data_IF_235421154328
#
_entry.id   IF_235421154328
#
_cell.length_a   1.000
_cell.length_b   1.000
_cell.length_c   1.000
_cell.angle_alpha   90.00
_cell.angle_beta   90.00
_cell.angle_gamma   90.00
#
_symmetry.space_group_name_H-M   'P 1'
#
loop_
_entity.id
_entity.type
_entity.pdbx_description
1 polymer ?
#
# COMPACT_ATOMS: atom_id res chain seq x y z
N UNK A 1 -14.76 -1.70 18.04
CA UNK A 1 -14.23 -1.29 17.24
C UNK A 1 -14.17 0.30 17.25
N UNK A 2 -13.46 1.02 17.68
CA UNK A 2 -13.46 2.64 17.29
C UNK A 2 -12.49 2.81 16.69
N UNK A 3 -12.00 2.58 15.72
CA UNK A 3 -11.52 3.91 14.59
C UNK A 3 -11.77 4.82 14.80
N UNK A 4 -11.01 5.90 14.56
CA UNK A 4 -11.13 7.59 14.91
C UNK A 4 -12.16 7.73 14.11
N UNK A 5 -12.92 8.77 14.53
CA UNK A 5 -13.92 9.33 13.77
C UNK A 5 -13.03 10.42 12.55
N UNK A 6 -14.31 10.14 11.18
CA UNK A 6 -13.28 10.88 10.56
C UNK A 6 -13.42 12.68 11.16
N UNK A 7 -12.25 13.56 11.33
CA UNK A 7 -13.03 14.76 11.87
C UNK A 7 -12.52 15.76 10.77
N UNK A 8 -11.78 15.44 10.06
CA UNK A 8 -10.79 15.89 9.19
C UNK A 8 -11.65 16.60 7.98
N UNK A 9 -11.19 17.25 6.62
CA UNK A 9 -12.03 17.45 5.58
C UNK A 9 -12.97 16.39 5.17
N UNK A 10 -12.20 15.55 4.75
CA UNK A 10 -12.51 14.24 3.79
C UNK A 10 -13.02 13.22 4.44
N UNK A 11 -13.16 13.06 5.82
CA UNK A 11 -13.44 12.81 7.18
C UNK A 11 -14.76 11.30 6.72
N UNK A 12 -15.82 12.44 6.04
CA UNK A 12 -16.96 11.87 5.82
C UNK A 12 -16.92 10.09 4.40
N UNK A 13 -16.09 10.74 3.95
CA UNK A 13 -15.83 9.88 3.24
C UNK A 13 -14.70 9.13 3.04
N UNK A 14 -14.03 9.44 4.11
CA UNK A 14 -13.38 8.32 4.96
C UNK A 14 -13.84 6.89 5.16
N UNK A 15 -14.98 7.50 5.92
CA UNK A 15 -15.21 6.96 6.95
C UNK A 15 -16.65 6.12 6.09
N UNK A 16 -17.19 6.19 4.77
CA UNK A 16 -18.08 5.91 3.86
C UNK A 16 -17.05 4.49 3.10
N UNK A 17 -15.72 5.07 2.89
CA UNK A 17 -14.84 3.83 2.46
C UNK A 17 -14.66 2.79 3.24
N UNK A 18 -14.27 3.28 4.59
CA UNK A 18 -14.42 2.05 5.62
C UNK A 18 -15.23 0.92 5.59
N UNK A 19 -16.59 1.50 5.86
CA UNK A 19 -18.18 0.98 5.89
C UNK A 19 -17.90 0.15 4.75
N UNK A 20 -17.74 0.48 3.74
CA UNK A 20 -18.12 -0.04 2.38
C UNK A 20 -17.08 -1.77 2.47
N UNK A 21 -15.19 -1.18 2.63
CA UNK A 21 -14.67 -2.44 2.64
C UNK A 21 -15.31 -3.35 3.59
N UNK A 22 -15.96 -3.33 5.50
CA UNK A 22 -16.01 -4.26 5.75
C UNK A 22 -17.82 -4.99 5.13
N UNK A 23 -17.93 -3.98 4.65
CA UNK A 23 -19.69 -4.88 4.44
C UNK A 23 -19.05 -5.55 2.96
N UNK A 24 -18.19 -5.49 1.77
CA UNK A 24 -17.50 -5.95 0.85
C UNK A 24 -16.88 -7.17 1.52
N UNK A 25 -16.15 -6.94 2.45
CA UNK A 25 -14.99 -8.11 3.17
C UNK A 25 -16.25 -9.20 3.59
N UNK A 26 -17.29 -8.80 4.42
CA UNK A 26 -18.18 -9.26 4.98
C UNK A 26 -18.79 -10.86 3.98
N UNK A 27 -19.48 -10.01 2.90
CA UNK A 27 -20.10 -10.27 1.56
C UNK A 27 -19.14 -11.65 1.09
N UNK A 28 -17.95 -11.31 0.92
CA UNK A 28 -16.72 -12.32 0.69
C UNK A 28 -16.52 -13.32 1.21
N UNK A 29 -17.15 -13.38 3.39
CA UNK A 29 -16.64 -14.47 3.88
C UNK A 29 -16.39 -15.93 3.13
N UNK A 30 -15.51 -16.73 3.67
CA UNK A 30 -15.19 -18.16 2.42
C UNK A 30 -14.73 -17.79 1.35
N UNK A 31 -14.55 -16.92 0.72
CA UNK A 31 -13.94 -16.55 -0.51
C UNK A 31 -12.40 -15.74 -0.45
N UNK A 32 -11.87 -16.35 -0.15
CA UNK A 32 -10.08 -15.82 -0.37
C UNK A 32 -9.80 -15.01 -1.45
N UNK A 33 -9.94 -15.27 -2.96
CA UNK A 33 -9.93 -14.74 -4.15
C UNK A 33 -10.18 -13.56 -3.86
N UNK A 34 -11.90 -13.52 -3.76
CA UNK A 34 -12.89 -11.73 -3.29
C UNK A 34 -12.37 -11.15 -2.49
N UNK A 35 -12.01 -11.52 -1.39
CA UNK A 35 -11.37 -10.51 -0.11
C UNK A 35 -10.44 -10.37 -0.35
N UNK A 36 -9.14 -11.11 -1.46
CA UNK A 36 -7.94 -10.42 -1.55
C UNK A 36 -8.08 -8.97 -2.45
N UNK A 37 -9.28 -9.31 -3.22
CA UNK A 37 -9.47 -8.26 -4.12
C UNK A 37 -9.98 -6.73 -3.25
N UNK A 38 -10.95 -6.88 -2.21
CA UNK A 38 -11.42 -5.82 -1.70
C UNK A 38 -10.67 -5.67 -0.98
N UNK A 39 -9.30 -6.27 0.12
CA UNK A 39 -8.44 -5.22 0.00
C UNK A 39 -7.80 -4.63 -0.41
N UNK A 40 -7.41 -5.31 -1.85
CA UNK A 40 -6.59 -4.25 -2.71
C UNK A 40 -6.95 -3.41 -3.42
N UNK A 41 -8.27 -3.54 -3.56
CA UNK A 41 -9.10 -2.47 -4.45
C UNK A 41 -9.08 -1.26 -3.52
N UNK A 42 -9.87 -1.34 -2.25
CA UNK A 42 -10.04 -0.59 -0.95
C UNK A 42 -8.62 0.33 -0.87
N UNK A 43 -7.37 -0.68 -1.05
CA UNK A 43 -5.79 -0.21 -0.44
C UNK A 43 -6.12 1.01 -1.60
N UNK A 44 -6.09 0.18 -3.37
CA UNK A 44 -5.69 1.16 -4.17
C UNK A 44 -6.19 2.86 -4.16
N UNK A 45 -7.78 2.86 -3.42
CA UNK A 45 -8.80 3.86 -3.34
C UNK A 45 -7.98 4.41 -2.57
N UNK A 46 -7.43 4.46 -1.08
CA UNK A 46 -7.28 5.20 0.22
C UNK A 46 -6.00 5.50 0.00
N UNK A 47 -5.01 4.92 -1.05
CA UNK A 47 -3.94 5.67 -1.05
C UNK A 47 -4.21 7.02 -2.13
N UNK A 48 -4.92 6.66 -2.96
CA UNK A 48 -5.88 7.74 -4.28
C UNK A 48 -5.86 8.84 -3.36
N UNK A 49 -6.71 8.63 -1.80
CA UNK A 49 -7.00 9.82 -1.15
C UNK A 49 -5.55 10.51 -0.24
N UNK A 50 -5.27 9.60 -0.10
CA UNK A 50 -3.79 9.99 0.69
C UNK A 50 -2.78 10.85 0.00
N UNK A 51 -2.82 10.76 -1.67
CA UNK A 51 -1.73 11.36 -2.60
C UNK A 51 -2.91 12.67 -2.71
N UNK A 52 -4.30 12.44 -2.75
CA UNK A 52 -4.78 14.07 -3.20
C UNK A 52 -4.73 14.81 -1.80
N UNK A 53 -4.73 14.17 -0.64
CA UNK A 53 -4.38 14.76 1.06
C UNK A 53 -3.16 15.42 0.96
N UNK A 54 -1.79 14.81 0.61
CA UNK A 54 -0.55 15.12 0.55
C UNK A 54 -0.09 16.37 -0.50
N UNK A 55 -0.66 16.11 -1.65
CA UNK A 55 -0.43 17.17 -2.56
C UNK A 55 -1.23 18.58 -2.19
N UNK A 56 -0.99 19.10 -1.51
CA UNK A 56 -1.28 20.52 -0.77
C UNK A 56 -1.03 21.65 -1.81
N UNK A 57 -0.21 21.58 -2.75
CA UNK A 57 0.24 22.42 -4.09
C UNK A 57 -0.48 22.32 -5.39
N UNK A 58 -1.28 20.83 -5.19
CA UNK A 58 -1.58 20.36 -6.75
C UNK A 58 -0.97 20.32 -7.60
N UNK A 59 0.54 20.18 -7.56
CA UNK A 59 1.50 19.79 -8.61
C UNK A 59 1.32 18.76 -8.96
N UNK A 60 0.81 17.80 -8.32
CA UNK A 60 0.80 16.31 -9.10
C UNK A 60 -0.99 16.04 -8.95
N UNK A 61 -1.86 17.18 -8.96
CA UNK A 61 -3.18 16.70 -8.94
C UNK A 61 -3.58 16.31 -10.32
N UNK A 62 -3.41 16.19 -11.47
CA UNK A 62 -3.86 15.72 -12.47
C UNK A 62 -3.61 14.43 -12.86
N UNK A 63 -2.22 14.18 -12.29
CA UNK A 63 -1.90 12.92 -12.76
C UNK A 63 -2.41 11.90 -11.54
N UNK A 64 -2.60 12.21 -10.00
CA UNK A 64 -3.13 11.41 -9.28
C UNK A 64 -5.39 10.83 -9.46
N UNK A 65 -5.66 11.94 -10.40
CA UNK A 65 -6.75 11.77 -10.62
C UNK A 65 -6.61 10.91 -12.36
N UNK A 66 -6.43 11.02 -12.88
CA UNK A 66 -5.78 10.16 -13.81
C UNK A 66 -5.48 8.78 -13.71
N UNK A 67 -4.61 8.83 -12.48
CA UNK A 67 -4.27 7.62 -12.03
C UNK A 67 -5.55 6.53 -11.22
N UNK A 68 -6.30 7.68 -10.48
CA UNK A 68 -7.80 7.33 -10.05
C UNK A 68 -8.93 6.81 -11.28
N UNK A 69 -8.87 7.60 -12.01
CA UNK A 69 -9.22 7.32 -13.39
C UNK A 69 -9.45 6.04 -14.15
N UNK A 70 -7.85 5.50 -14.10
CA UNK A 70 -7.42 4.16 -14.94
C UNK A 70 -7.99 3.23 -14.09
N UNK A 71 -7.81 3.58 -12.71
CA UNK A 71 -7.83 2.14 -11.55
C UNK A 71 -9.21 1.71 -11.64
N UNK A 72 -10.48 3.20 -11.36
CA UNK A 72 -12.06 2.54 -11.95
C UNK A 72 -12.44 2.33 -13.28
N UNK A 73 -11.56 2.51 -14.21
CA UNK A 73 -11.65 1.96 -15.34
C UNK A 73 -11.13 0.45 -15.77
N UNK A 74 -10.27 0.27 -15.18
CA UNK A 74 -9.75 -0.92 -15.13
C UNK A 74 -10.48 -2.08 -14.33
N UNK A 75 -10.95 -1.30 -13.02
CA UNK A 75 -11.86 -2.17 -12.64
C UNK A 75 -13.12 -2.84 -12.83
N UNK A 76 -13.52 -2.09 -13.58
CA UNK A 76 -14.89 -2.25 -14.12
C UNK A 76 -14.61 -3.35 -15.49
N UNK A 77 -13.85 -3.15 -16.13
CA UNK A 77 -13.03 -4.17 -17.22
C UNK A 77 -12.71 -5.63 -17.07
N UNK A 78 -11.94 -5.60 -15.82
CA UNK A 78 -11.24 -6.60 -15.33
C UNK A 78 -12.07 -8.01 -15.01
N UNK A 79 -12.65 -9.28 -15.85
CA UNK A 79 -13.13 -9.45 -15.18
C UNK A 79 -12.56 -11.18 -14.49
N UNK A 80 -11.01 -11.33 -14.67
CA UNK A 80 -10.30 -12.60 -14.12
C UNK A 80 -10.00 -12.13 -13.16
N UNK A 81 -9.62 -12.82 -11.72
CA UNK A 81 -9.04 -12.58 -10.83
C UNK A 81 -7.57 -11.83 -11.09
N UNK A 82 -6.95 -12.30 -11.84
CA UNK A 82 -5.45 -11.87 -12.20
C UNK A 82 -5.51 -10.72 -12.61
N UNK A 83 -6.69 -9.91 -13.40
CA UNK A 83 -6.86 -8.94 -14.28
C UNK A 83 -7.21 -7.49 -12.93
N UNK A 84 -7.72 -7.99 -12.38
CA UNK A 84 -8.21 -7.83 -10.81
C UNK A 84 -6.94 -7.19 -9.73
N UNK A 85 -6.31 -8.16 -9.64
CA UNK A 85 -4.98 -8.22 -8.98
C UNK A 85 -3.93 -7.28 -9.69
N UNK A 86 -3.67 -7.37 -10.91
CA UNK A 86 -2.74 -6.68 -12.07
C UNK A 86 -3.49 -4.88 -11.77
N UNK A 87 -4.58 -4.51 -12.00
CA UNK A 87 -5.11 -3.56 -11.36
C UNK A 87 -5.07 -2.64 -10.29
N UNK A 88 -4.86 -3.72 -9.36
CA UNK A 88 -4.80 -3.12 -7.63
C UNK A 88 -4.06 -3.29 -7.24
N UNK A 89 -2.79 -3.90 -8.00
CA UNK A 89 -1.34 -4.02 -7.39
C UNK A 89 -0.87 -2.30 -8.05
N UNK A 90 -1.15 -2.01 -9.53
CA UNK A 90 -0.25 -1.04 -9.42
C UNK A 90 -0.92 0.43 -9.99
N UNK A 91 -2.03 0.27 -9.20
CA UNK A 91 -2.54 1.52 -9.04
C UNK A 91 -1.95 1.83 -7.55
N UNK A 92 -1.73 0.48 -6.65
CA UNK A 92 -0.95 1.03 -5.43
C UNK A 92 0.42 1.70 -5.90
N UNK A 93 0.88 0.74 -6.64
CA UNK A 93 2.60 1.28 -7.21
C UNK A 93 2.40 2.65 -7.40
N UNK A 94 1.26 3.09 -8.72
CA UNK A 94 1.70 4.35 -8.90
C UNK A 94 1.11 5.59 -8.10
N UNK A 95 0.13 4.99 -6.83
CA UNK A 95 0.27 5.93 -5.71
C UNK A 95 1.35 6.52 -4.70
N UNK A 96 2.18 5.31 -5.02
CA UNK A 96 3.56 5.24 -4.08
C UNK A 96 4.26 5.97 -4.52
N UNK A 97 4.72 5.77 -6.24
CA UNK A 97 5.34 6.53 -6.92
C UNK A 97 5.00 8.21 -6.92
N UNK A 98 3.60 8.72 -7.09
CA UNK A 98 3.54 9.85 -6.60
C UNK A 98 3.76 10.78 -5.36
N UNK A 99 3.50 9.50 -4.34
CA UNK A 99 3.41 9.81 -3.04
C UNK A 99 5.37 9.94 -2.77
N UNK A 100 6.00 9.27 -3.51
CA UNK A 100 7.76 9.12 -2.93
C UNK A 100 8.27 10.52 -4.11
N UNK A 101 7.43 10.92 -5.23
CA UNK A 101 7.72 12.20 -5.87
C UNK A 101 6.98 13.56 -4.76
N UNK A 102 5.94 13.33 -4.25
CA UNK A 102 6.04 14.61 -3.29
C UNK A 102 6.90 14.61 -2.00
N UNK A 103 7.23 13.64 -1.44
CA UNK A 103 8.30 13.64 -0.41
C UNK A 103 9.67 13.98 -0.78
N UNK A 104 10.08 13.27 -1.78
CA UNK A 104 11.30 13.71 -2.65
C UNK A 104 11.34 15.33 -2.71
N UNK A 105 10.56 15.82 -3.15
CA UNK A 105 10.35 17.09 -3.79
C UNK A 105 11.35 17.41 -4.79
N UNK A 106 12.35 18.55 -4.76
CA UNK A 106 13.69 18.54 -5.86
C UNK A 106 14.62 17.87 -5.43
N UNK A 107 15.00 16.67 -4.20
CA UNK A 107 16.15 16.03 -3.91
C UNK A 107 16.17 14.85 -5.61
N UNK A 108 17.42 15.31 -6.09
CA UNK A 108 17.71 14.46 -7.36
C UNK A 108 18.39 13.63 -6.70
N UNK A 109 18.58 12.62 -6.03
CA UNK A 109 18.86 11.17 -5.42
C UNK A 109 17.98 10.54 -5.53
N UNK A 110 16.97 11.18 -4.82
CA UNK A 110 15.58 10.63 -4.47
C UNK A 110 14.92 10.18 -5.99
N UNK A 111 15.08 11.20 -7.09
CA UNK A 111 14.79 11.20 -8.25
C UNK A 111 14.83 10.04 -8.91
N UNK A 112 16.23 10.08 -9.06
CA UNK A 112 17.09 8.86 -9.52
C UNK A 112 16.76 7.95 -9.14
N UNK A 113 16.73 7.48 -8.17
CA UNK A 113 16.08 6.10 -7.07
C UNK A 113 14.42 5.62 -7.72
N UNK A 114 13.40 7.19 -7.61
CA UNK A 114 12.23 6.77 -8.40
C UNK A 114 12.42 6.38 -9.88
N UNK A 115 12.79 7.39 -10.81
CA UNK A 115 13.45 6.73 -12.12
C UNK A 115 14.20 5.14 -12.16
N UNK A 116 14.78 4.81 -11.47
CA UNK A 116 15.16 3.54 -11.47
C UNK A 116 14.15 2.50 -11.27
N UNK A 117 13.27 2.68 -10.43
CA UNK A 117 12.11 1.87 -10.05
C UNK A 117 11.03 1.54 -11.09
N UNK A 118 10.86 2.76 -11.53
CA UNK A 118 10.17 2.80 -12.71
C UNK A 118 10.79 1.87 -14.02
N UNK A 119 12.20 2.21 -14.12
CA UNK A 119 12.71 1.65 -15.22
C UNK A 119 12.73 -0.47 -15.17
N UNK A 120 12.90 -0.09 -13.94
CA UNK A 120 12.53 -1.47 -13.56
C UNK A 120 11.44 -2.30 -13.50
N UNK A 121 10.34 -1.72 -12.78
CA UNK A 121 9.06 -2.37 -13.10
C UNK A 121 8.59 -2.52 -15.16
N UNK A 122 9.06 -1.36 -15.77
CA UNK A 122 8.71 -1.52 -16.87
C UNK A 122 9.70 -2.51 -17.60
N UNK A 123 10.69 -3.30 -17.79
CA UNK A 123 11.64 -4.08 -17.83
C UNK A 123 10.75 -5.16 -17.41
N UNK A 124 10.20 -5.90 -16.30
CA UNK A 124 9.70 -7.17 -15.93
C UNK A 124 8.30 -6.97 -16.61
N UNK A 125 7.94 -6.16 -16.78
CA UNK A 125 6.31 -6.16 -17.16
C UNK A 125 5.90 -6.79 -18.78
N UNK A 126 6.82 -6.18 -19.54
CA UNK A 126 6.85 -6.35 -20.96
C UNK A 126 6.49 -7.74 -21.24
N UNK A 127 7.53 -8.61 -20.77
CA UNK A 127 7.53 -10.42 -21.09
C UNK A 127 6.47 -10.73 -19.70
N UNK A 128 6.50 -10.55 -18.95
CA UNK A 128 6.17 -11.34 -17.68
C UNK A 128 4.24 -11.88 -17.77
N UNK A 129 3.93 -12.68 -17.40
CA UNK A 129 2.70 -13.16 -17.26
C UNK A 129 1.77 -12.32 -15.97
N UNK A 130 0.75 -12.55 -16.05
CA UNK A 130 -0.46 -11.58 -15.54
C UNK A 130 0.34 -11.67 -13.53
N UNK A 131 0.34 -12.71 -12.68
CA UNK A 131 1.07 -12.76 -11.61
C UNK A 131 2.52 -12.35 -11.20
N UNK A 132 3.44 -12.31 -12.33
CA UNK A 132 4.61 -11.60 -12.38
C UNK A 132 4.66 -10.54 -12.38
N UNK A 133 3.18 -9.65 -13.20
CA UNK A 133 3.13 -8.28 -13.21
C UNK A 133 3.18 -7.59 -11.95
N UNK A 134 2.05 -8.23 -11.43
CA UNK A 134 1.61 -8.06 -9.77
C UNK A 134 2.59 -8.00 -8.48
N UNK A 135 3.29 -9.32 -8.56
CA UNK A 135 4.77 -9.17 -8.31
C UNK A 135 5.98 -8.10 -8.67
N UNK A 136 5.88 -7.57 -9.53
CA UNK A 136 6.79 -6.41 -10.14
C UNK A 136 6.04 -5.30 -9.39
N UNK A 137 5.00 -4.82 -9.47
CA UNK A 137 5.00 -3.83 -8.87
C UNK A 137 4.44 -3.43 -7.07
N UNK A 138 4.35 -5.18 -6.83
CA UNK A 138 3.83 -4.64 -4.83
C UNK A 138 5.45 -4.51 -4.94
N UNK A 139 6.37 -5.14 -5.26
CA UNK A 139 8.06 -5.17 -4.95
C UNK A 139 8.49 -3.84 -5.53
N UNK A 140 8.03 -2.98 -6.26
CA UNK A 140 8.41 -1.90 -6.60
C UNK A 140 7.73 -0.40 -5.28
N UNK A 141 6.49 -1.43 -4.97
CA UNK A 141 5.98 -0.42 -4.16
C UNK A 141 6.64 -0.37 -2.51
N UNK A 142 7.70 -1.52 -2.54
CA UNK A 142 8.30 -1.60 -1.26
C UNK A 142 9.35 -0.47 -0.84
N UNK A 143 10.58 -0.41 -2.05
CA UNK A 143 11.65 0.45 -2.41
C UNK A 143 11.04 2.39 -2.37
N UNK A 144 9.68 2.51 -2.59
CA UNK A 144 8.88 4.02 -2.85
C UNK A 144 8.30 4.02 -1.10
N UNK A 145 7.93 2.95 -0.30
CA UNK A 145 7.84 3.31 0.68
C UNK A 145 8.59 3.32 1.62
N UNK A 146 9.73 2.69 1.47
CA UNK A 146 10.94 2.43 2.39
C UNK A 146 11.57 4.37 2.15
N UNK A 147 12.09 4.83 0.89
CA UNK A 147 12.10 6.44 0.50
C UNK A 147 11.12 7.02 1.67
N UNK A 148 10.03 7.28 1.33
CA UNK A 148 9.35 8.18 2.14
C UNK A 148 8.89 7.82 3.57
N UNK A 149 9.04 6.57 4.11
CA UNK A 149 9.56 6.31 5.34
C UNK A 149 10.64 6.92 6.07
N UNK A 150 12.03 7.02 5.11
CA UNK A 150 13.08 7.83 5.47
C UNK A 150 13.38 9.39 5.67
N UNK A 151 12.59 9.91 4.43
CA UNK A 151 11.62 11.42 4.27
C UNK A 151 11.02 11.68 6.09
N UNK A 152 10.30 10.87 6.04
CA UNK A 152 9.46 11.29 7.47
C UNK A 152 10.47 10.84 8.48
N UNK A 153 11.59 9.99 8.59
CA UNK A 153 12.30 10.09 9.80
C UNK A 153 13.06 11.24 10.32
N UNK A 154 13.09 11.91 9.22
CA UNK A 154 14.53 12.73 9.59
C UNK A 154 15.48 12.31 10.03
N UNK A 155 16.07 11.65 9.93
CA UNK A 155 17.59 10.83 10.71
C UNK A 155 16.97 10.56 12.19
N UNK A 156 16.41 10.52 12.56
CA UNK A 156 15.57 10.16 13.91
C UNK A 156 16.16 8.74 14.43
N UNK A 157 16.07 8.01 13.51
CA UNK A 157 17.21 6.34 13.45
C UNK A 157 16.70 5.59 13.30
N UNK A 158 15.50 5.37 12.66
CA UNK A 158 14.80 4.16 11.97
C UNK A 158 15.17 3.82 11.01
N UNK A 159 16.76 4.71 10.52
CA UNK A 159 17.41 3.51 9.29
C UNK A 159 17.58 2.17 9.44
N UNK A 160 17.85 2.03 10.71
CA UNK A 160 18.12 0.60 11.37
C UNK A 160 17.15 -0.57 10.54
N UNK A 161 16.22 -0.19 11.28
CA UNK A 161 14.77 -0.79 11.13
C UNK A 161 14.45 -0.97 9.50
N UNK A 162 14.53 0.26 8.87
CA UNK A 162 14.27 0.50 7.60
C UNK A 162 15.05 -0.67 6.92
N UNK A 163 16.95 -1.01 6.85
CA UNK A 163 17.67 -1.82 6.81
C UNK A 163 17.64 -3.21 7.06
N UNK A 164 16.86 -3.91 7.86
CA UNK A 164 16.63 -4.99 8.58
C UNK A 164 15.42 -5.95 7.61
N UNK A 165 14.35 -4.51 7.54
CA UNK A 165 12.93 -4.81 6.50
C UNK A 165 13.80 -5.10 4.82
N UNK A 166 14.47 -4.42 4.39
CA UNK A 166 15.17 -4.70 3.32
C UNK A 166 15.82 -5.98 3.04
N UNK A 167 16.53 -6.16 4.28
CA UNK A 167 17.18 -7.39 3.97
C UNK A 167 16.30 -9.11 4.20
N UNK A 168 15.41 -8.75 4.40
CA UNK A 168 14.15 -9.56 4.83
C UNK A 168 13.36 -9.84 3.68
N UNK A 169 13.44 -8.74 2.78
CA UNK A 169 12.94 -8.62 1.53
C UNK A 169 13.66 -9.18 0.55
N UNK A 170 14.78 -8.73 0.73
CA UNK A 170 15.99 -9.38 -0.41
C UNK A 170 16.46 -11.05 -0.04
N UNK A 171 16.19 -11.29 0.79
CA UNK A 171 16.56 -12.78 1.65
C UNK A 171 14.73 -13.50 1.06
N UNK A 172 14.15 -12.67 1.36
CA UNK A 172 12.63 -13.64 1.24
C UNK A 172 12.45 -13.51 -0.51
N UNK A 173 12.67 -12.95 -1.02
CA UNK A 173 12.77 -12.94 -2.82
C UNK A 173 14.01 -14.02 -3.21
N UNK A 174 15.06 -14.07 -2.57
CA UNK A 174 15.92 -14.90 -2.69
C UNK A 174 15.42 -16.61 -2.55
N UNK A 175 14.90 -16.77 -1.78
CA UNK A 175 14.24 -18.37 -1.17
C UNK A 175 12.79 -18.01 -1.84
N UNK A 176 12.37 -17.48 -2.22
CA UNK A 176 10.56 -17.51 -2.82
C UNK A 176 11.16 -18.88 -4.61
N UNK A 177 10.55 -19.51 -4.46
CA UNK A 177 10.01 -20.57 -5.34
C UNK A 177 8.79 -19.95 -6.88
N UNK A 178 8.44 -19.43 -6.29
CA UNK A 178 7.28 -18.77 -7.01
C UNK A 178 6.90 -17.39 -7.43
N UNK A 179 6.18 -16.88 -8.07
CA UNK A 179 5.76 -15.60 -8.26
C UNK A 179 4.94 -15.59 -7.31
N UNK A 180 4.31 -16.54 -6.88
CA UNK A 180 3.05 -15.77 -5.47
C UNK A 180 3.72 -15.78 -4.52
N UNK A 181 4.90 -16.43 -3.85
CA UNK A 181 5.76 -16.29 -2.76
C UNK A 181 6.46 -15.25 -3.02
N UNK A 182 6.95 -14.58 -4.38
CA UNK A 182 7.61 -12.98 -4.27
C UNK A 182 6.39 -11.94 -4.04
N UNK A 183 5.45 -12.18 -4.57
CA UNK A 183 4.55 -11.20 -4.36
C UNK A 183 3.93 -11.43 -2.70
N UNK A 184 3.77 -12.60 -2.12
CA UNK A 184 3.79 -12.11 -0.62
C UNK A 184 4.92 -11.84 0.03
N UNK A 185 6.01 -12.12 -0.23
CA UNK A 185 7.04 -11.45 0.34
C UNK A 185 6.98 -9.94 0.59
N UNK A 186 6.83 -9.34 -1.13
CA UNK A 186 6.68 -7.50 -1.16
C UNK A 186 5.66 -7.10 -0.30
N UNK A 187 4.07 -7.85 -0.39
CA UNK A 187 3.22 -6.98 0.38
C UNK A 187 3.62 -7.31 1.76
N UNK A 188 4.02 -8.56 2.25
CA UNK A 188 4.34 -8.23 4.04
C UNK A 188 5.47 -7.32 4.48
N UNK A 189 6.50 -7.17 3.48
CA UNK A 189 7.66 -6.33 3.75
C UNK A 189 6.86 -4.58 3.71
N UNK A 190 5.87 -4.72 2.29
CA UNK A 190 4.90 -3.45 2.32
C UNK A 190 4.61 -3.26 3.98
N UNK A 191 3.40 -4.30 4.01
CA UNK A 191 2.88 -3.87 5.47
C UNK A 191 3.73 -3.74 6.86
N UNK A 192 4.38 -3.75 6.58
CA UNK A 192 5.63 -3.83 7.94
C UNK A 192 6.34 -2.19 7.63
N UNK A 193 6.72 -2.09 6.39
CA UNK A 193 6.77 -0.54 6.31
C UNK A 193 5.56 0.33 6.40
N UNK A 194 4.69 0.07 6.01
CA UNK A 194 3.81 0.85 6.70
C UNK A 194 3.23 1.46 7.88
N UNK A 195 4.07 -0.01 8.86
CA UNK A 195 3.60 0.06 10.22
C UNK A 195 4.74 1.30 10.83
N UNK A 196 5.97 1.34 10.36
CA UNK A 196 6.72 2.14 10.37
C UNK A 196 6.34 3.62 10.17
N UNK A 197 5.95 3.95 8.54
CA UNK A 197 5.50 5.01 8.19
C UNK A 197 4.23 5.57 9.25
N UNK A 198 3.51 4.76 9.44
CA UNK A 198 2.00 5.23 10.88
C UNK A 198 2.85 5.80 11.55
N UNK A 199 3.33 4.87 12.57
CA UNK A 199 4.32 5.31 13.63
C UNK A 199 4.96 6.49 13.58
N UNK A 200 6.20 6.57 12.59
CA UNK A 200 6.87 8.00 11.98
C UNK A 200 5.35 9.03 12.07
N UNK A 201 4.71 8.89 10.92
CA UNK A 201 4.05 9.72 11.02
C UNK A 201 3.16 10.69 12.62
N UNK A 202 2.81 9.97 13.10
CA UNK A 202 2.26 10.15 14.51
C UNK A 202 2.72 8.80 15.45
N UNK A 203 3.31 9.60 16.62
CA UNK A 203 3.47 8.40 17.98
C UNK A 203 2.23 7.26 18.64
N UNK A 204 1.26 8.58 18.42
CA UNK A 204 -0.08 8.20 18.95
C UNK A 204 -0.51 7.21 18.84
N UNK A 205 -0.29 6.97 17.19
CA UNK A 205 -0.90 5.61 16.11
C UNK A 205 -0.28 4.58 16.76
N UNK A 206 0.67 4.43 17.28
CA UNK A 206 1.12 3.06 17.74
C UNK A 206 0.48 1.84 18.07
N UNK A 207 -0.22 2.33 19.41
CA UNK A 207 -1.29 1.07 19.76
C UNK A 207 -2.43 1.06 18.69
N UNK A 208 -2.81 1.76 17.66
CA UNK A 208 -4.03 1.14 16.88
C UNK A 208 -2.64 0.25 15.61
N UNK A 209 -1.19 0.43 15.20
CA UNK A 209 -0.82 -0.03 14.41
C UNK A 209 -0.27 -1.33 15.11
N UNK A 210 -0.73 -1.82 16.61
CA UNK A 210 0.21 -2.67 17.61
C UNK A 210 -1.24 -3.40 17.47
N UNK A 211 -2.51 -3.17 17.43
CA UNK A 211 -3.72 -3.84 17.48
C UNK A 211 -4.31 -4.20 16.02
N UNK A 212 -3.72 -4.17 15.07
CA UNK A 212 -3.93 -4.41 13.58
C UNK A 212 -2.61 -5.44 13.59
N UNK A 213 -1.55 -4.84 14.08
CA UNK A 213 -0.58 -6.19 14.04
C UNK A 213 -1.12 -7.35 14.83
N UNK A 214 -1.69 -7.15 16.04
CA UNK A 214 -1.88 -8.50 16.99
C UNK A 214 -2.92 -9.31 15.85
N UNK A 215 -3.92 -8.93 15.21
CA UNK A 215 -5.42 -9.36 14.92
C UNK A 215 -4.81 -10.63 14.12
N UNK A 216 -3.99 -10.65 13.13
CA UNK A 216 -3.79 -11.05 11.81
C UNK A 216 -2.81 -12.30 12.55
N UNK A 217 -2.22 -11.95 13.54
CA UNK A 217 -1.02 -13.00 13.93
C UNK A 217 -1.32 -14.69 13.97
N UNK A 218 -2.30 -14.70 14.58
CA UNK A 218 -3.01 -16.21 14.66
C UNK A 218 -3.23 -16.59 13.18
N UNK A 219 -3.73 -15.60 12.23
CA UNK A 219 -4.07 -16.07 11.15
C UNK A 219 -2.79 -16.27 10.40
N UNK A 220 -1.54 -15.56 10.29
CA UNK A 220 -0.34 -15.75 9.73
C UNK A 220 0.23 -17.51 9.95
N UNK A 221 -0.12 -18.01 10.90
CA UNK A 221 0.04 -19.02 11.23
C UNK A 221 -0.45 -20.10 10.53
N UNK A 222 -1.59 -20.30 9.40
CA UNK A 222 -2.00 -20.60 8.18
C UNK A 222 -0.55 -20.80 7.23
N UNK A 223 -0.31 -22.04 6.87
CA UNK A 223 0.60 -22.18 5.69
C UNK A 223 0.13 -21.66 4.32
N UNK A 224 -1.55 -21.54 3.88
CA UNK A 224 -1.85 -21.22 3.39
C UNK A 224 -1.74 -19.92 2.58
N UNK A 225 -1.06 -20.27 1.13
CA UNK A 225 -0.39 -18.77 0.55
C UNK A 225 -1.52 -17.52 -0.15
N UNK A 226 -2.93 -17.91 0.01
CA UNK A 226 -3.98 -17.18 -0.43
C UNK A 226 -4.55 -16.27 0.99
N UNK A 227 -4.36 -16.84 1.96
CA UNK A 227 -4.98 -16.92 3.49
C UNK A 227 -4.13 -16.02 3.37
N UNK A 228 -2.70 -15.91 3.82
CA UNK A 228 -1.63 -14.84 4.10
C UNK A 228 -1.44 -13.88 2.66
N UNK A 229 -2.15 -14.10 1.70
CA UNK A 229 -1.71 -12.72 0.87
C UNK A 229 -3.45 -11.79 0.95
N UNK A 230 -4.41 -12.49 1.75
CA UNK A 230 -5.73 -11.77 1.96
C UNK A 230 -5.30 -10.79 3.20
N UNK A 231 -4.42 -11.40 4.30
CA UNK A 231 -4.04 -10.85 5.21
C UNK A 231 -3.18 -9.70 5.03
N UNK A 232 -2.76 -10.09 4.16
CA UNK A 232 -1.27 -8.98 3.55
C UNK A 232 -2.16 -7.41 3.27
N UNK A 233 -2.96 -7.77 2.54
CA UNK A 233 -3.77 -6.23 1.46
C UNK A 233 -4.60 -5.78 2.66
N UNK A 234 -5.48 -7.08 3.13
CA UNK A 234 -6.31 -6.31 4.77
C UNK A 234 -5.76 -5.14 5.65
N UNK A 235 -4.54 -5.65 5.78
CA UNK A 235 -3.86 -5.13 7.06
C UNK A 235 -3.31 -3.77 5.68
N UNK A 236 -2.89 -4.22 4.59
CA UNK A 236 -2.20 -2.52 3.69
C UNK A 236 -3.19 -1.37 3.71
N UNK A 237 -4.37 -2.29 3.94
CA UNK A 237 -5.47 -1.37 3.58
C UNK A 237 -5.75 -0.55 5.20
N UNK A 238 -6.00 -1.31 6.20
CA UNK A 238 -6.36 -0.77 7.20
C UNK A 238 -5.32 0.40 7.72
N UNK A 239 -3.80 0.09 8.07
CA UNK A 239 -2.84 0.75 7.91
C UNK A 239 -3.13 1.69 7.04
N UNK A 240 -3.27 1.79 5.60
CA UNK A 240 -3.17 3.61 4.98
C UNK A 240 -4.24 3.68 5.33
N UNK A 241 -5.53 3.49 5.61
CA UNK A 241 -6.71 4.06 6.25
C UNK A 241 -6.39 4.85 7.47
N UNK A 242 -5.69 4.34 8.74
CA UNK A 242 -5.37 4.80 9.36
C UNK A 242 -4.85 5.63 9.50
N UNK A 243 -3.30 6.23 8.83
CA UNK A 243 -2.46 6.81 8.57
C UNK A 243 -3.56 8.19 7.87
N UNK A 244 -4.04 7.66 6.85
CA UNK A 244 -4.80 8.83 5.54
C UNK A 244 -6.18 9.48 7.12
N UNK A 245 -6.70 8.96 7.41
CA UNK A 245 -7.55 9.58 8.57
C UNK A 245 -7.28 10.59 9.32
N UNK A 246 -6.11 9.83 10.47
CA UNK A 246 -5.32 11.15 11.17
C UNK A 246 -5.10 12.30 10.24
N UNK A 247 -3.84 11.94 9.18
CA UNK A 247 -3.53 13.42 8.02
C UNK A 247 -4.59 14.03 7.97
N UNK A 248 -5.62 13.60 7.60
CA UNK A 248 -6.60 14.59 7.35
C UNK A 248 -7.34 15.27 8.49
N UNK A 249 -7.14 14.63 9.61
CA UNK A 249 -7.64 15.34 11.22
C UNK A 249 -6.56 16.56 11.24
N UNK A 250 -5.01 16.47 11.42
CA UNK A 250 -4.21 16.75 12.03
C UNK A 250 -3.28 18.11 10.21
N UNK A 251 -4.11 17.78 9.30
CA UNK A 251 -3.21 18.46 8.53
C UNK A 251 -4.14 19.96 8.64
N UNK A 252 -3.54 21.13 8.09
CA UNK A 252 -4.95 22.04 8.05
C UNK A 252 -5.14 22.19 6.27
N UNK A 253 -6.34 22.49 6.06
CA UNK A 253 -7.20 22.68 5.08
C UNK A 253 -6.82 23.44 4.04
#
# INVERSE_FOLDING_TARGET
MVFPPGQGKYGADLMAQWRRYLEEYAEAEGDSERQILVGGYHSAEIFGSLSLLLDREERYRPLIEARIGYFREGARRAELFEDRLINATFTLYNHLNTLSRLFAGDNTEAGRLIAAVDAAVQQRVEAAGPIERATAALGASFPLLSLMTLFVDQGRGMASAVRQIEQRFAEGGRLAGSDWEQALNALYRLVEMMQLFAILSDAELRDQVQQIAARFKEEDQVSDLRLKLRNGFCRTFELAHLVTTHLDEILPA
#
